data_IF_591923677405
#
_entry.id   IF_591923677405
#
_cell.length_a   1.000
_cell.length_b   1.000
_cell.length_c   1.000
_cell.angle_alpha   90.00
_cell.angle_beta   90.00
_cell.angle_gamma   90.00
#
_symmetry.space_group_name_H-M   'P 1'
#
loop_
_entity.id
_entity.type
_entity.pdbx_description
1 polymer ?
#
# COMPACT_ATOMS: atom_id res chain seq x y z
N UNK A 1 10.56 5.25 -0.08
CA UNK A 1 10.64 4.31 0.94
C UNK A 1 9.82 4.06 1.73
N UNK A 2 9.73 2.50 1.92
CA UNK A 2 9.04 1.64 3.31
C UNK A 2 10.01 2.20 4.09
N UNK A 3 9.45 3.30 4.77
CA UNK A 3 10.70 3.58 6.04
C UNK A 3 9.95 2.62 7.31
N UNK A 4 10.32 1.43 7.62
CA UNK A 4 9.80 0.60 8.60
C UNK A 4 10.39 -0.57 8.69
N UNK A 5 9.84 -1.54 9.57
CA UNK A 5 10.56 -2.93 9.45
C UNK A 5 9.39 -4.24 9.82
N UNK A 6 10.28 -4.93 8.68
CA UNK A 6 9.48 -6.11 7.74
C UNK A 6 10.10 -7.46 8.67
N UNK A 7 8.71 -8.08 9.08
CA UNK A 7 8.51 -9.20 10.31
C UNK A 7 7.89 -10.38 9.38
N UNK A 8 8.09 -11.35 9.96
CA UNK A 8 7.28 -12.72 9.66
C UNK A 8 6.60 -12.59 10.44
N UNK A 9 5.39 -13.49 10.01
CA UNK A 9 4.30 -13.86 10.71
C UNK A 9 4.16 -15.25 10.81
N UNK A 10 4.80 -15.89 12.56
CA UNK A 10 5.03 -17.10 12.17
C UNK A 10 3.57 -18.06 11.68
N UNK A 11 2.63 -17.96 11.36
CA UNK A 11 1.57 -18.54 11.45
C UNK A 11 0.27 -17.78 10.71
N UNK A 12 -0.05 -18.54 9.27
CA UNK A 12 -0.67 -18.00 8.81
C UNK A 12 -1.62 -19.21 8.41
N UNK A 13 -3.11 -19.17 7.71
CA UNK A 13 -3.88 -20.52 6.57
C UNK A 13 -3.12 -20.85 5.63
N UNK A 14 -1.86 -20.00 5.57
CA UNK A 14 -1.06 -20.49 3.78
C UNK A 14 0.30 -20.06 4.57
N UNK A 15 0.82 -20.71 3.80
CA UNK A 15 2.68 -20.53 3.52
C UNK A 15 2.85 -19.60 1.96
N UNK A 16 3.96 -18.45 2.54
CA UNK A 16 4.37 -17.18 1.70
C UNK A 16 5.64 -18.08 1.16
N UNK A 17 6.11 -18.03 -0.10
CA UNK A 17 7.54 -17.42 -0.45
C UNK A 17 7.61 -16.26 -1.14
N UNK A 18 8.18 -15.23 0.20
CA UNK A 18 8.03 -13.87 0.28
C UNK A 18 9.13 -13.13 0.12
N UNK A 19 9.69 -11.71 -0.85
CA UNK A 19 11.21 -11.21 -0.66
C UNK A 19 10.12 -9.61 -0.55
N UNK A 20 11.44 -8.74 0.08
CA UNK A 20 10.79 -7.46 0.08
C UNK A 20 12.38 -6.67 0.54
N UNK A 21 12.09 -5.36 -0.38
CA UNK A 21 13.21 -4.44 -1.06
C UNK A 21 12.67 -3.16 -0.02
N UNK A 22 13.52 -1.70 -0.36
CA UNK A 22 13.61 -0.91 0.35
C UNK A 22 11.90 -0.23 -0.11
N UNK A 23 11.10 -0.80 -0.51
CA UNK A 23 9.46 0.08 -0.96
C UNK A 23 9.06 -1.04 -1.82
N UNK A 24 9.61 -2.14 -2.16
CA UNK A 24 8.30 -3.41 -2.46
C UNK A 24 8.23 -4.07 -1.30
N UNK A 25 7.30 -5.31 -1.05
CA UNK A 25 7.33 -6.44 -0.93
C UNK A 25 6.31 -7.58 -1.87
N UNK A 26 6.43 -8.43 -2.02
CA UNK A 26 5.97 -9.42 -2.83
C UNK A 26 5.95 -10.67 -2.13
N UNK A 27 4.56 -11.75 -2.32
CA UNK A 27 4.48 -12.57 -1.91
C UNK A 27 3.88 -13.83 -2.64
N UNK A 28 4.21 -15.26 -2.95
CA UNK A 28 3.38 -16.01 -3.87
C UNK A 28 3.07 -16.82 -3.30
N UNK A 29 2.07 -17.73 -3.10
CA UNK A 29 2.45 -18.56 -2.22
C UNK A 29 3.41 -20.14 -2.38
N UNK A 30 3.34 -20.40 -0.97
CA UNK A 30 4.46 -21.63 -1.04
C UNK A 30 3.77 -23.02 -1.23
N UNK A 31 4.89 -24.04 -2.05
CA UNK A 31 6.15 -23.81 -2.65
C UNK A 31 5.36 -23.27 -3.83
N UNK A 32 6.39 -22.05 -4.24
CA UNK A 32 7.04 -21.65 -5.41
C UNK A 32 7.85 -22.21 -6.08
N UNK A 33 7.52 -21.93 -7.55
CA UNK A 33 8.82 -22.21 -8.24
C UNK A 33 10.53 -22.06 -8.32
N UNK A 34 11.05 -22.54 -8.42
CA UNK A 34 12.25 -21.89 -7.87
C UNK A 34 13.18 -20.71 -8.76
N UNK A 35 12.40 -20.92 -9.97
CA UNK A 35 13.33 -19.32 -10.91
C UNK A 35 12.36 -18.21 -10.15
N UNK A 36 10.74 -18.38 -10.14
CA UNK A 36 10.31 -17.39 -9.66
C UNK A 36 11.11 -16.72 -8.25
N UNK A 37 10.68 -17.87 -7.32
CA UNK A 37 11.66 -16.87 -5.73
C UNK A 37 12.85 -16.90 -6.37
N UNK A 38 13.41 -17.11 -6.98
CA UNK A 38 15.25 -15.99 -7.27
C UNK A 38 15.39 -14.92 -7.87
N UNK A 39 14.19 -15.11 -9.16
CA UNK A 39 13.59 -13.52 -9.69
C UNK A 39 13.21 -12.94 -8.94
N UNK A 40 12.44 -12.95 -8.08
CA UNK A 40 11.53 -12.04 -6.86
C UNK A 40 13.12 -11.49 -5.81
N UNK A 41 14.12 -12.92 -5.54
CA UNK A 41 15.03 -12.38 -4.70
C UNK A 41 15.94 -11.31 -5.49
N UNK A 42 16.36 -11.72 -6.71
CA UNK A 42 17.44 -10.42 -7.48
C UNK A 42 16.74 -9.16 -7.85
N UNK A 43 15.26 -9.11 -8.16
CA UNK A 43 14.73 -8.11 -8.25
C UNK A 43 14.85 -7.21 -7.33
N UNK A 44 15.00 -7.58 -5.69
CA UNK A 44 14.30 -6.95 -4.46
C UNK A 44 15.93 -6.20 -4.14
N UNK A 45 17.53 -6.85 -4.81
CA UNK A 45 18.47 -6.69 -4.21
C UNK A 45 18.84 -5.25 -5.31
N UNK A 46 18.01 -5.81 -6.75
CA UNK A 46 18.20 -4.52 -7.62
C UNK A 46 17.98 -3.09 -7.22
N UNK A 47 17.36 -2.98 -6.39
CA UNK A 47 16.59 -1.81 -5.68
C UNK A 47 15.08 -1.28 -6.03
N UNK A 48 15.20 0.02 -6.39
CA UNK A 48 13.80 0.77 -6.53
C UNK A 48 13.11 -0.55 -7.43
N UNK A 49 11.25 -0.73 -7.56
CA UNK A 49 10.86 -1.61 -8.14
C UNK A 49 9.77 -1.14 -8.98
N UNK A 50 9.41 -0.97 -10.23
CA UNK A 50 8.20 -0.51 -10.93
C UNK A 50 7.36 -1.69 -10.61
N UNK A 51 5.99 -1.34 -10.31
CA UNK A 51 4.79 -2.98 -10.61
C UNK A 51 4.92 -3.45 -11.64
N UNK A 52 4.78 -2.80 -12.93
CA UNK A 52 4.77 -3.99 -14.18
C UNK A 52 6.08 -4.80 -14.28
N UNK A 53 7.65 -4.17 -13.45
CA UNK A 53 8.47 -5.18 -13.36
C UNK A 53 8.22 -6.35 -12.38
N UNK A 54 7.38 -6.20 -11.45
CA UNK A 54 7.03 -6.98 -10.64
C UNK A 54 6.05 -8.03 -11.02
N UNK A 55 5.12 -7.48 -11.40
CA UNK A 55 4.27 -8.59 -11.98
C UNK A 55 4.29 -8.94 -13.12
N UNK A 56 5.59 -8.42 -13.79
CA UNK A 56 6.12 -9.09 -15.15
C UNK A 56 6.91 -10.46 -14.86
N UNK A 57 7.36 -10.40 -13.46
CA UNK A 57 8.13 -11.83 -12.79
C UNK A 57 7.43 -12.88 -12.63
N UNK A 58 5.99 -12.92 -12.62
CA UNK A 58 4.79 -13.97 -12.01
C UNK A 58 3.87 -14.30 -13.02
N UNK A 59 4.55 -15.77 -13.28
CA UNK A 59 4.20 -16.33 -14.70
C UNK A 59 2.36 -16.71 -14.59
N UNK A 60 1.53 -15.79 -14.97
CA UNK A 60 -0.19 -16.02 -14.67
C UNK A 60 -1.06 -16.56 -15.81
N UNK A 61 -0.37 -17.39 -16.61
CA UNK A 61 -1.25 -17.80 -17.78
C UNK A 61 -0.87 -19.45 -17.64
N UNK A 62 -0.78 -20.31 -18.41
CA UNK A 62 -1.10 -21.71 -18.28
C UNK A 62 0.41 -22.40 -18.09
N UNK A 63 0.64 -23.64 -17.41
CA UNK A 63 1.52 -24.14 -16.75
C UNK A 63 2.03 -24.70 -15.98
N UNK A 64 3.46 -25.67 -15.77
CA UNK A 64 3.63 -26.19 -14.44
C UNK A 64 3.96 -24.85 -13.65
N UNK A 65 5.15 -24.14 -14.00
CA UNK A 65 5.17 -22.86 -13.50
C UNK A 65 4.03 -21.84 -13.10
N UNK A 66 3.06 -21.65 -13.25
CA UNK A 66 1.85 -20.99 -12.82
C UNK A 66 1.88 -20.50 -11.43
N UNK A 67 1.52 -19.04 -11.54
CA UNK A 67 1.52 -18.76 -9.84
C UNK A 67 -0.19 -18.73 -9.87
N UNK A 68 -0.27 -19.39 -8.80
CA UNK A 68 -1.76 -19.11 -8.82
C UNK A 68 -2.97 -18.03 -7.61
N UNK A 69 -1.83 -17.56 -6.94
CA UNK A 69 -2.14 -16.64 -5.67
C UNK A 69 -0.43 -15.89 -5.30
N UNK A 70 -1.15 -14.60 -5.26
CA UNK A 70 0.45 -13.71 -4.65
C UNK A 70 -0.39 -12.32 -4.80
N UNK A 71 0.43 -11.54 -3.73
CA UNK A 71 0.08 -10.30 -3.18
C UNK A 71 1.78 -9.57 -3.60
N UNK A 72 1.61 -8.44 -4.02
CA UNK A 72 2.24 -7.16 -4.53
C UNK A 72 2.19 -5.92 -3.22
N UNK A 73 2.90 -5.53 -2.72
CA UNK A 73 3.21 -4.23 -2.18
C UNK A 73 3.95 -3.19 -2.62
N UNK A 74 3.28 -2.16 -3.36
CA UNK A 74 4.94 -0.65 -3.41
C UNK A 74 4.19 0.46 -2.94
N UNK A 75 5.24 0.87 -1.93
CA UNK A 75 5.73 2.10 -1.13
C UNK A 75 5.62 3.10 -2.06
N UNK A 76 5.26 4.39 -2.46
CA UNK A 76 5.47 5.60 -3.18
C UNK A 76 6.84 5.89 -1.94
N UNK A 77 7.79 6.41 -3.16
CA UNK A 77 9.01 7.09 -2.60
C UNK A 77 8.71 8.02 -2.17
N UNK A 78 8.15 9.41 -2.90
CA UNK A 78 7.67 10.56 -2.80
C UNK A 78 6.24 11.16 -2.03
N UNK A 79 5.59 9.73 -1.51
CA UNK A 79 4.37 10.02 -0.78
C UNK A 79 4.38 9.39 0.81
N UNK A 80 5.28 9.04 1.56
CA UNK A 80 5.39 8.42 2.55
C UNK A 80 3.46 8.15 3.21
N UNK A 81 3.28 7.04 3.19
CA UNK A 81 2.24 6.20 3.69
C UNK A 81 1.34 6.02 2.56
N UNK A 82 2.11 6.09 1.62
CA UNK A 82 1.03 5.68 -0.06
C UNK A 82 1.70 4.38 -0.24
N UNK A 83 0.64 3.13 -0.79
CA UNK A 83 1.06 2.13 -1.54
C UNK A 83 0.24 1.79 -2.49
N UNK A 84 0.69 1.38 -3.89
CA UNK A 84 -0.10 0.32 -4.19
C UNK A 84 -0.19 -1.24 -4.16
N UNK A 85 -1.30 -1.54 -3.86
CA UNK A 85 -1.21 -2.88 -3.43
C UNK A 85 -2.36 -3.84 -4.54
N UNK A 86 -1.23 -5.07 -4.95
CA UNK A 86 -2.33 -6.03 -6.20
C UNK A 86 -2.30 -7.34 -5.53
N UNK A 87 -3.22 -7.88 -5.72
CA UNK A 87 -3.58 -9.37 -5.10
C UNK A 87 -4.33 -10.31 -6.13
N UNK A 88 -4.04 -11.55 -6.30
CA UNK A 88 -4.75 -12.43 -6.71
C UNK A 88 -4.61 -14.15 -6.45
N UNK A 89 -5.66 -14.54 -6.35
CA UNK A 89 -6.02 -15.78 -6.23
C UNK A 89 -6.84 -15.33 -4.73
N UNK A 90 -6.15 -16.31 -3.67
CA UNK A 90 -6.75 -16.19 -2.36
C UNK A 90 -5.54 -15.58 -1.31
N UNK A 91 -4.69 -14.61 -2.24
CA UNK A 91 -4.05 -13.46 -1.35
C UNK A 91 -4.63 -12.38 -0.80
N UNK A 92 -4.25 -12.07 0.23
CA UNK A 92 -4.87 -10.41 0.50
C UNK A 92 -4.12 -9.98 1.47
N UNK A 93 -4.07 -8.40 1.03
CA UNK A 93 -3.39 -7.50 1.81
C UNK A 93 -4.30 -6.64 2.67
N UNK A 94 -4.08 -7.00 3.87
CA UNK A 94 -4.55 -6.15 5.29
C UNK A 94 -3.61 -5.16 5.30
N UNK A 95 -4.13 -3.60 5.18
CA UNK A 95 -4.35 -2.48 5.47
C UNK A 95 -4.27 -1.39 6.87
N UNK A 96 -3.60 -1.59 7.81
CA UNK A 96 -4.02 -0.57 8.71
C UNK A 96 -3.20 0.82 8.17
N UNK A 97 -4.47 1.78 8.68
CA UNK A 97 -4.58 2.98 8.51
C UNK A 97 -5.38 3.81 9.97
N UNK A 98 -5.02 5.06 10.14
CA UNK A 98 -6.15 5.50 11.62
C UNK A 98 -7.60 5.15 11.56
N UNK A 99 -7.77 5.13 10.75
CA UNK A 99 -9.41 4.60 10.32
C UNK A 99 -9.31 2.67 10.96
N UNK A 100 -8.58 2.54 11.30
CA UNK A 100 -8.36 0.91 11.63
C UNK A 100 -7.83 -0.30 10.38
N UNK A 101 -8.19 -1.84 10.48
CA UNK A 101 -7.44 -2.11 9.74
C UNK A 101 -8.93 -2.08 7.99
N UNK A 102 -8.27 -2.30 6.75
CA UNK A 102 -8.72 -2.80 6.02
C UNK A 102 -7.99 -3.89 4.64
N UNK A 103 -8.98 -4.77 4.37
CA UNK A 103 -8.64 -5.81 3.69
C UNK A 103 -8.91 -5.46 2.34
N UNK A 104 -7.85 -5.61 1.59
CA UNK A 104 -7.58 -6.47 -0.27
C UNK A 104 -7.94 -7.67 -0.28
N UNK A 105 -8.78 -8.03 -1.61
CA UNK A 105 -8.50 -9.56 -1.56
C UNK A 105 -9.01 -9.59 -3.05
N UNK A 106 -8.79 -10.35 -4.16
CA UNK A 106 -8.99 -10.82 -5.63
C UNK A 106 -10.55 -10.52 -6.10
N UNK A 107 -11.19 -11.29 -4.94
CA UNK A 107 -12.83 -11.27 -5.36
C UNK A 107 -12.91 -11.46 -6.63
N UNK A 108 -12.00 -12.71 -7.36
CA UNK A 108 -11.82 -13.49 -8.85
C UNK A 108 -11.65 -12.34 -9.45
N UNK A 109 -11.17 -10.93 -9.43
CA UNK A 109 -10.88 -10.29 -10.70
C UNK A 109 -9.76 -10.62 -10.91
N UNK A 110 -9.47 -10.71 -12.77
CA UNK A 110 -8.54 -11.52 -13.64
C UNK A 110 -8.22 -10.15 -14.83
N UNK A 111 -7.00 -9.70 -14.60
CA UNK A 111 -5.92 -10.70 -14.29
C UNK A 111 -5.21 -10.86 -12.61
N UNK A 112 -5.94 -9.43 -12.09
CA UNK A 112 -5.45 -9.89 -10.83
C UNK A 112 -6.56 -8.35 -9.97
N UNK A 113 -6.49 -7.92 -9.09
CA UNK A 113 -7.10 -6.50 -8.64
C UNK A 113 -6.19 -5.67 -7.71
N UNK A 114 -5.99 -4.60 -8.44
CA UNK A 114 -5.11 -3.15 -7.95
C UNK A 114 -6.18 -2.25 -7.62
N UNK A 115 -5.26 -1.97 -6.16
CA UNK A 115 -5.91 -0.77 -5.44
C UNK A 115 -4.78 0.32 -5.13
N UNK A 116 -5.26 1.28 -4.94
CA UNK A 116 -4.35 2.75 -4.17
C UNK A 116 -4.49 3.02 -2.45
N UNK A 117 -3.96 3.09 -2.03
CA UNK A 117 -4.35 3.20 -0.28
C UNK A 117 -3.20 4.83 -0.31
N UNK A 118 -3.63 5.52 0.87
CA UNK A 118 -3.03 6.66 1.60
C UNK A 118 -3.24 6.22 2.96
N UNK A 119 -2.00 7.15 3.97
CA UNK A 119 -2.47 6.54 4.94
C UNK A 119 -2.03 5.68 5.68
N UNK A 120 -1.61 4.57 4.80
CA UNK A 120 -1.19 2.93 5.54
C UNK A 120 0.24 3.30 6.35
N UNK A 121 0.18 2.74 7.83
CA UNK A 121 1.64 2.87 8.83
C UNK A 121 1.82 1.53 9.14
N UNK A 122 0.43 0.25 8.04
CA UNK A 122 0.82 -0.97 8.38
C UNK A 122 0.60 -1.69 7.57
N UNK A 123 0.87 -2.93 6.96
CA UNK A 123 0.55 -3.51 5.92
C UNK A 123 1.17 -5.45 6.74
N UNK A 124 -0.46 -6.36 6.45
CA UNK A 124 -0.19 -7.98 6.28
C UNK A 124 -0.41 -8.53 4.70
N UNK A 125 0.38 -9.38 4.94
CA UNK A 125 0.12 -10.10 3.27
C UNK A 125 -0.11 -11.65 4.05
N UNK A 126 -1.54 -12.04 3.79
CA UNK A 126 -1.73 -13.08 4.51
C UNK A 126 -2.76 -13.80 3.11
N UNK A 127 -3.82 -15.09 3.57
CA UNK A 127 -4.56 -15.57 2.35
C UNK A 127 -6.10 -15.10 2.91
N UNK A 128 -6.87 -15.35 2.33
CA UNK A 128 -8.63 -15.26 2.30
C UNK A 128 -9.16 -16.10 3.58
N UNK A 129 -8.52 -16.80 4.43
CA UNK A 129 -8.71 -17.67 5.38
C UNK A 129 -8.21 -16.99 6.23
N UNK A 130 -7.49 -16.31 6.89
CA UNK A 130 -7.13 -15.62 7.54
C UNK A 130 -7.74 -14.52 8.39
N UNK A 131 -8.29 -14.65 9.74
CA UNK A 131 -9.04 -13.38 10.46
C UNK A 131 -8.21 -11.74 9.73
N UNK A 132 -8.72 -11.05 9.59
CA UNK A 132 -8.93 -9.66 9.87
C UNK A 132 -7.75 -9.15 11.55
N UNK A 133 -6.52 -8.88 11.11
CA UNK A 133 -6.28 -8.34 12.27
C UNK A 133 -6.87 -7.06 13.36
N UNK A 134 -6.69 -7.60 14.53
CA UNK A 134 -7.13 -6.23 14.96
C UNK A 134 -5.86 -5.59 15.67
N UNK A 135 -4.75 -6.00 15.99
CA UNK A 135 -3.32 -5.49 15.95
C UNK A 135 -1.91 -6.25 14.87
N UNK A 136 -1.64 -5.36 14.61
CA UNK A 136 -0.17 -5.76 14.37
C UNK A 136 0.56 -6.76 15.23
N UNK A 137 0.78 -8.05 14.86
CA UNK A 137 1.39 -8.93 16.14
C UNK A 137 2.71 -9.01 15.25
N UNK A 138 3.83 -7.94 15.36
CA UNK A 138 4.55 -8.17 15.14
C UNK A 138 5.83 -8.85 15.77
N UNK A 139 6.49 -10.89 15.15
CA UNK A 139 7.20 -10.86 16.03
C UNK A 139 8.80 -10.39 15.43
N UNK A 140 9.33 -10.74 16.47
CA UNK A 140 11.32 -10.87 16.48
C UNK A 140 11.65 -10.80 15.47
N UNK A 141 11.03 -12.05 14.39
CA UNK A 141 11.58 -12.48 13.40
C UNK A 141 11.65 -11.33 12.31
N UNK A 142 12.66 -10.56 11.46
CA UNK A 142 12.81 -9.64 10.97
C UNK A 142 13.75 -10.80 9.83
N UNK A 143 13.13 -10.88 8.79
CA UNK A 143 14.06 -11.06 7.40
C UNK A 143 14.78 -10.36 6.38
N UNK A 144 15.93 -10.53 6.16
CA UNK A 144 17.13 -10.00 5.61
C UNK A 144 16.09 -9.48 4.25
N UNK A 145 16.44 -8.20 3.76
CA UNK A 145 16.25 -7.18 2.16
C UNK A 145 16.92 -7.59 1.34
N UNK A 146 16.19 -7.96 0.54
CA UNK A 146 17.06 -8.66 -0.56
C UNK A 146 16.73 -9.85 -0.59
N UNK A 147 16.43 -10.52 0.22
CA UNK A 147 16.35 -11.94 0.05
C UNK A 147 14.97 -12.58 0.24
N UNK A 148 14.83 -14.11 -0.33
CA UNK A 148 13.18 -14.94 -0.40
C UNK A 148 13.26 -15.55 1.24
N UNK A 149 12.02 -15.61 1.56
CA UNK A 149 12.36 -16.66 2.70
C UNK A 149 10.71 -17.02 2.80
N UNK A 150 10.76 -17.61 3.24
CA UNK A 150 9.19 -18.31 3.95
C UNK A 150 8.49 -18.05 5.39
N UNK A 151 7.33 -17.69 4.87
CA UNK A 151 6.33 -17.28 6.37
C UNK A 151 4.79 -17.70 6.07
N UNK A 152 3.95 -17.93 7.30
CA UNK A 152 2.88 -17.82 7.15
C UNK A 152 2.16 -16.83 6.70
N UNK A 153 2.93 -15.37 6.70
CA UNK A 153 2.55 -14.50 6.33
C UNK A 153 3.40 -13.30 6.66
N UNK A 154 3.48 -12.10 6.34
CA UNK A 154 4.45 -10.82 5.69
C UNK A 154 3.61 -9.95 6.26
N UNK A 155 4.50 -9.11 7.39
CA UNK A 155 4.26 -7.65 8.11
C UNK A 155 5.16 -6.77 7.83
N UNK A 156 4.48 -5.56 7.68
CA UNK A 156 5.17 -3.93 7.26
C UNK A 156 4.80 -3.37 8.61
N UNK A 157 5.69 -2.65 9.19
CA UNK A 157 5.33 -1.25 9.95
C UNK A 157 6.02 -0.77 9.83
N UNK A 158 5.27 0.54 9.55
CA UNK A 158 6.53 2.11 9.31
C UNK A 158 6.98 2.13 10.51
N UNK A 159 8.23 3.02 10.53
CA UNK A 159 8.97 3.28 12.10
C UNK A 159 7.86 3.81 12.74
N UNK A 160 7.31 3.41 14.10
CA UNK A 160 6.58 4.95 14.80
C UNK A 160 7.52 5.91 14.74
N UNK A 161 6.70 7.29 14.54
CA UNK A 161 7.47 8.70 14.88
C UNK A 161 8.23 8.25 15.93
N UNK A 162 9.44 8.47 16.06
CA UNK A 162 10.31 8.20 17.12
C UNK A 162 9.77 8.86 18.29
N UNK A 163 9.95 8.33 19.48
CA UNK A 163 9.01 8.79 20.82
C UNK A 163 10.63 10.10 20.90
N UNK A 164 9.75 11.01 21.12
CA UNK A 164 10.62 12.17 21.21
C UNK A 164 11.19 12.07 22.48
N UNK A 165 12.96 12.22 22.29
CA UNK A 165 13.72 12.14 23.55
C UNK A 165 13.58 12.79 24.45
N UNK A 166 13.12 12.27 26.18
CA UNK A 166 12.19 13.16 26.99
C UNK A 166 13.78 14.07 27.48
N UNK A 167 15.25 13.30 27.32
CA UNK A 167 16.52 14.45 27.10
C UNK A 167 16.68 15.23 26.10
N UNK A 168 16.20 15.38 24.75
CA UNK A 168 16.20 16.27 24.18
C UNK A 168 16.12 17.76 24.29
N UNK A 169 16.99 18.59 24.70
CA UNK A 169 16.64 19.90 24.98
C UNK A 169 15.89 20.69 24.42
N UNK A 170 14.68 21.15 25.00
CA UNK A 170 13.93 21.75 24.23
C UNK A 170 14.52 23.34 23.75
N UNK A 171 14.90 23.38 23.12
CA UNK A 171 15.04 25.06 22.00
C UNK A 171 13.80 25.33 22.59
N UNK A 172 14.11 26.37 23.57
CA UNK A 172 13.40 27.23 24.00
C UNK A 172 12.83 28.34 22.73
N UNK A 173 11.81 27.90 22.35
CA UNK A 173 11.06 28.96 21.36
C UNK A 173 11.09 30.64 22.42
N UNK A 174 12.10 31.22 22.26
CA UNK A 174 11.67 32.52 22.89
C UNK A 174 10.88 33.46 23.20
N UNK A 175 10.49 33.62 24.32
CA UNK A 175 9.36 34.32 24.30
C UNK A 175 9.46 35.72 23.85
N UNK A 176 8.42 36.11 23.34
CA UNK A 176 8.30 37.37 22.07
C UNK A 176 8.23 38.81 23.17
N UNK A 177 9.06 38.76 23.26
CA UNK A 177 9.19 40.42 24.81
C UNK A 177 8.22 41.69 23.94
N UNK A 178 7.18 42.00 25.12
CA UNK A 178 6.64 42.97 25.08
C UNK A 178 6.93 44.09 24.32
N UNK A 179 6.96 44.85 23.37
CA UNK A 179 7.37 45.82 22.62
C UNK A 179 7.70 46.31 20.97
N UNK A 180 6.22 45.66 20.55
CA UNK A 180 6.08 47.01 18.86
C UNK A 180 4.85 46.51 18.75
N UNK A 181 4.49 48.17 18.73
CA UNK A 181 3.35 48.58 18.28
C UNK A 181 3.10 48.48 16.68
N UNK A 182 3.00 47.29 16.25
CA UNK A 182 2.42 47.61 14.47
C UNK A 182 1.23 48.31 14.47
N UNK A 183 0.90 49.55 13.79
CA UNK A 183 -0.13 50.25 13.83
C UNK A 183 -0.92 48.68 12.64
N UNK A 184 -1.46 48.81 13.23
CA UNK A 184 -2.93 48.55 12.29
C UNK A 184 -2.96 49.53 10.29
N UNK A 185 -3.20 48.91 9.67
CA UNK A 185 -3.64 49.60 9.00
C UNK A 185 -4.89 48.75 8.42
N UNK A 186 -6.25 49.39 8.19
CA UNK A 186 -7.71 48.79 8.02
C UNK A 186 -7.71 48.12 6.34
N UNK A 187 -7.87 46.19 6.70
CA UNK A 187 -8.22 46.09 5.21
C UNK A 187 -9.65 46.22 5.19
N UNK A 188 -10.19 46.84 4.40
CA UNK A 188 -11.51 47.19 3.90
C UNK A 188 -12.19 45.93 3.20
N UNK A 189 -12.87 45.43 4.16
CA UNK A 189 -13.46 43.97 3.64
C UNK A 189 -14.79 44.51 3.06
N UNK A 190 -15.01 44.73 1.44
CA UNK A 190 -16.10 44.68 0.55
C UNK A 190 -16.32 43.51 0.00
N UNK A 191 -17.18 42.60 0.02
CA UNK A 191 -18.14 41.24 -0.67
C UNK A 191 -19.28 42.55 -0.91
N UNK A 192 -20.43 42.71 -2.01
CA UNK A 192 -20.55 41.42 -2.31
C UNK A 192 -20.57 41.90 -4.30
N UNK A 193 -21.06 40.49 -5.17
CA UNK A 193 -21.09 40.42 -6.07
C UNK A 193 -22.02 39.31 -7.07
N UNK A 194 -22.88 38.93 -6.56
CA UNK A 194 -23.95 37.69 -7.23
C UNK A 194 -24.31 38.09 -8.60
N UNK A 195 -23.94 37.23 -9.19
CA UNK A 195 -24.82 36.55 -10.34
C UNK A 195 -24.82 35.21 -11.24
N UNK A 196 -25.67 34.92 -10.66
CA UNK A 196 -27.01 33.42 -11.17
C UNK A 196 -27.19 34.26 -12.71
N UNK A 197 -27.41 34.33 -14.08
CA UNK A 197 -28.44 32.93 -14.35
C UNK A 197 -28.04 32.13 -15.09
N UNK A 198 -28.81 30.54 -14.98
CA UNK A 198 -30.32 30.02 -15.52
C UNK A 198 -30.12 29.93 -17.10
N UNK A 199 -30.79 28.60 -17.22
CA UNK A 199 -30.68 28.26 -18.81
C UNK A 199 -29.90 27.67 -19.68
N UNK A 200 -30.03 26.01 -20.10
CA UNK A 200 -31.27 25.11 -20.03
C UNK A 200 -31.25 23.90 -20.53
N UNK A 201 -31.99 23.39 -19.90
CA UNK A 201 -32.89 21.83 -21.30
C UNK A 201 -31.87 20.76 -20.79
N UNK A 202 -32.17 19.79 -20.24
CA UNK A 202 -32.83 18.88 -20.40
C UNK A 202 -33.34 17.71 -21.90
N UNK A 203 -32.94 16.55 -21.39
CA UNK A 203 -33.78 15.53 -21.72
C UNK A 203 -33.82 14.58 -23.24
N UNK A 204 -33.57 13.34 -23.29
CA UNK A 204 -33.85 12.34 -23.74
C UNK A 204 -32.93 12.02 -25.44
N UNK A 205 -32.46 10.74 -25.85
CA UNK A 205 -33.46 9.70 -25.78
C UNK A 205 -32.42 8.55 -26.12
N UNK A 206 -32.62 6.92 -25.36
CA UNK A 206 -33.12 6.09 -26.07
C UNK A 206 -32.11 5.79 -27.38
N UNK A 207 -31.80 4.55 -28.11
CA UNK A 207 -31.72 2.87 -27.52
C UNK A 207 -31.18 2.61 -28.74
N UNK A 208 -30.56 1.18 -27.91
CA UNK A 208 -30.57 0.23 -29.26
C UNK A 208 -29.45 0.00 -30.41
N UNK A 209 -28.70 -1.27 -30.86
CA UNK A 209 -28.91 -2.47 -30.68
C UNK A 209 -27.67 -2.81 -31.61
N UNK A 210 -26.66 -3.90 -30.78
CA UNK A 210 -27.16 -5.59 -31.59
C UNK A 210 -27.12 -6.09 -32.80
N UNK A 211 -26.06 -6.88 -33.35
CA UNK A 211 -26.09 -7.46 -34.70
C UNK A 211 -25.60 -6.34 -36.07
N UNK A 212 -24.93 -7.30 -36.64
CA UNK A 212 -25.07 -8.47 -37.54
C UNK A 212 -23.63 -9.04 -37.83
N UNK A 213 -23.58 -10.06 -37.33
CA UNK A 213 -22.95 -11.04 -38.16
C UNK A 213 -23.34 -11.58 -39.59
N UNK A 214 -22.91 -11.13 -40.63
CA UNK A 214 -23.05 -11.90 -42.08
C UNK A 214 -21.60 -11.53 -42.46
#
# INVERSE_FOLDING_TARGET
MLSGTLHRVASGARDWDAAAGPDALVAVAAPAPAGVVEAMAKRMRAGAAALEDLVGLLPIGDGAERVASFAIVLAETASPGRCTAVVRGDAVVDLHSPGGWRRLESHGIVPWHLAEFADVDAVRIGSEADPLPEDLALGDDRPPLGEAFRAGGVAWAAAGPAEPDPAAPVVGIGTPGPGARSRMRPVDLRQPGSRRPSGGSSAAARARAAEEHR
#
